data_IF_726063752583
#
_entry.id   IF_726063752583
#
_cell.length_a   1.000
_cell.length_b   1.000
_cell.length_c   1.000
_cell.angle_alpha   90.00
_cell.angle_beta   90.00
_cell.angle_gamma   90.00
#
_symmetry.space_group_name_H-M   'P 1'
#
loop_
_entity.id
_entity.type
_entity.pdbx_description
1 polymer ?
#
# COMPACT_ATOMS: atom_id res chain seq x y z
N UNK A 1 14.45 -5.08 8.10
CA UNK A 1 15.74 -4.87 7.16
C UNK A 1 16.31 -5.83 6.73
N UNK A 2 16.22 -6.71 7.52
CA UNK A 2 17.50 -7.48 7.56
C UNK A 2 17.37 -9.48 6.69
N UNK A 3 15.67 -8.77 6.90
CA UNK A 3 15.00 -10.28 6.00
C UNK A 3 14.72 -9.36 4.98
N UNK A 4 14.48 -8.36 4.58
CA UNK A 4 14.08 -8.13 3.17
C UNK A 4 15.66 -8.32 2.11
N UNK A 5 16.83 -7.53 2.63
CA UNK A 5 17.62 -7.73 1.74
C UNK A 5 17.95 -9.69 0.94
N UNK A 6 18.04 -10.64 1.53
CA UNK A 6 18.29 -11.39 1.16
C UNK A 6 17.42 -12.18 0.20
N UNK A 7 15.70 -11.83 0.76
CA UNK A 7 14.66 -12.28 -0.31
C UNK A 7 15.09 -11.03 -1.75
N UNK A 8 15.54 -10.05 -1.29
CA UNK A 8 15.61 -9.05 -2.82
C UNK A 8 16.83 -9.67 -3.18
N UNK A 9 17.88 -10.45 -2.67
CA UNK A 9 19.26 -10.62 -3.45
C UNK A 9 18.69 -12.65 -4.28
N UNK A 10 17.52 -12.97 -3.45
CA UNK A 10 17.08 -13.99 -4.86
C UNK A 10 16.37 -14.16 -5.85
N UNK A 11 15.95 -13.09 -5.56
CA UNK A 11 14.99 -12.47 -6.68
C UNK A 11 15.17 -12.31 -7.69
N UNK A 12 16.62 -11.71 -7.76
CA UNK A 12 17.80 -11.29 -9.09
C UNK A 12 18.10 -12.73 -9.60
N UNK A 13 17.83 -13.69 -8.86
CA UNK A 13 18.34 -15.26 -9.83
C UNK A 13 17.11 -15.77 -9.98
N UNK A 14 15.51 -15.92 -9.48
CA UNK A 14 14.59 -16.30 -9.38
C UNK A 14 13.35 -15.46 -9.45
N UNK A 15 11.79 -15.22 -9.69
CA UNK A 15 10.97 -14.23 -9.76
C UNK A 15 10.80 -15.04 -8.60
N UNK A 16 10.22 -14.66 -7.14
CA UNK A 16 9.95 -14.25 -6.08
C UNK A 16 8.95 -13.21 -5.59
N UNK A 17 7.79 -13.71 -5.16
CA UNK A 17 7.13 -12.74 -4.95
C UNK A 17 7.76 -12.25 -3.90
N UNK A 18 8.28 -10.57 -3.69
CA UNK A 18 9.00 -10.09 -2.92
C UNK A 18 8.09 -9.51 -2.17
N UNK A 19 6.65 -8.54 -2.78
CA UNK A 19 5.88 -7.95 -1.82
C UNK A 19 4.15 -8.33 -1.85
N UNK A 20 3.32 -9.27 -1.08
CA UNK A 20 2.02 -9.52 -1.56
C UNK A 20 1.27 -8.92 -0.71
N UNK A 21 0.00 -8.47 -1.37
CA UNK A 21 -0.83 -7.59 -0.55
C UNK A 21 -1.75 -9.16 -0.32
N UNK A 22 -2.90 -8.98 0.89
CA UNK A 22 -3.66 -9.69 1.42
C UNK A 22 -5.39 -8.98 1.72
N UNK A 23 -5.48 -9.07 1.01
CA UNK A 23 -7.10 -8.01 1.87
C UNK A 23 -7.93 -9.26 2.52
N UNK A 24 -7.36 -9.05 3.68
CA UNK A 24 -8.17 -9.67 4.75
C UNK A 24 -9.60 -9.56 5.17
N UNK A 25 -10.03 -8.40 3.97
CA UNK A 25 -11.28 -8.31 4.32
C UNK A 25 -11.89 -7.15 3.05
N UNK A 26 -13.03 -7.18 2.73
CA UNK A 26 -13.56 -6.09 1.97
C UNK A 26 -14.23 -4.96 2.43
N UNK A 27 -14.65 -5.88 3.84
CA UNK A 27 -15.54 -4.35 4.78
C UNK A 27 -14.60 -3.30 5.38
N UNK A 28 -15.38 -1.72 5.29
CA UNK A 28 -14.69 -0.95 5.88
C UNK A 28 -16.04 -0.37 6.91
N UNK A 29 -15.38 0.40 8.39
CA UNK A 29 -16.38 1.50 8.58
C UNK A 29 -16.38 2.63 8.17
N UNK A 30 -15.29 3.13 7.17
CA UNK A 30 -15.40 4.65 6.31
C UNK A 30 -15.97 4.05 5.00
N UNK A 31 -16.26 5.16 4.60
CA UNK A 31 -16.74 5.22 2.92
C UNK A 31 -16.42 6.79 2.28
N UNK A 32 -15.04 6.69 2.15
CA UNK A 32 -14.29 7.40 1.31
C UNK A 32 -14.42 7.29 -0.01
N UNK A 33 -14.83 8.70 -0.81
CA UNK A 33 -15.94 8.92 -2.16
C UNK A 33 -14.78 8.28 -3.08
N UNK A 34 -13.29 8.09 -3.04
CA UNK A 34 -12.22 7.48 -3.99
C UNK A 34 -12.21 6.48 -3.96
N UNK A 35 -12.88 5.22 -2.69
CA UNK A 35 -12.17 4.31 -2.95
C UNK A 35 -12.98 2.94 -3.38
N UNK A 36 -12.34 2.32 -4.34
CA UNK A 36 -12.63 1.03 -4.50
C UNK A 36 -12.52 -0.16 -4.25
N UNK A 37 -12.54 -0.63 -3.01
CA UNK A 37 -11.88 -1.84 -2.29
C UNK A 37 -12.88 -1.76 -1.66
N UNK A 38 -13.79 -0.93 -0.58
CA UNK A 38 -14.59 -1.70 -0.35
C UNK A 38 -15.63 -2.51 -0.45
N UNK A 39 -16.38 -3.84 -0.34
CA UNK A 39 -17.12 -4.70 -0.75
C UNK A 39 -17.95 -5.03 0.51
N UNK A 40 -19.43 -4.73 0.85
CA UNK A 40 -19.89 -5.19 2.03
C UNK A 40 -20.34 -6.42 2.32
N UNK A 41 -20.70 -6.90 0.62
CA UNK A 41 -21.33 -8.00 0.31
C UNK A 41 -20.63 -9.17 0.25
N UNK A 42 -19.12 -8.60 -0.32
CA UNK A 42 -18.09 -9.88 -0.53
C UNK A 42 -18.36 -11.29 0.08
N UNK A 43 -18.16 -12.67 -0.13
CA UNK A 43 -17.79 -13.79 0.69
C UNK A 43 -16.17 -13.38 1.19
N UNK A 44 -16.05 -14.12 1.85
CA UNK A 44 -14.79 -14.05 2.51
C UNK A 44 -14.39 -14.73 3.29
N UNK A 45 -13.11 -15.77 3.01
CA UNK A 45 -12.17 -16.85 4.01
C UNK A 45 -12.73 -16.12 5.55
N UNK A 46 -12.85 -17.46 6.12
CA UNK A 46 -12.65 -17.35 7.52
C UNK A 46 -11.12 -17.11 7.97
N UNK A 47 -10.81 -17.36 8.87
CA UNK A 47 -9.54 -16.64 10.10
C UNK A 47 -8.72 -17.97 9.54
N UNK A 48 -9.45 -19.32 9.63
CA UNK A 48 -8.31 -20.47 9.35
C UNK A 48 -7.77 -20.74 7.92
N UNK A 49 -9.20 -20.39 6.52
CA UNK A 49 -8.89 -19.83 5.35
C UNK A 49 -8.00 -19.05 5.48
N UNK A 50 -7.66 -17.97 5.95
CA UNK A 50 -6.49 -16.31 5.74
C UNK A 50 -5.23 -16.92 5.79
N UNK A 51 -5.26 -17.48 7.60
CA UNK A 51 -4.07 -19.04 7.90
C UNK A 51 -3.61 -19.64 6.89
N UNK A 52 -4.05 -20.21 5.93
CA UNK A 52 -3.65 -21.16 4.84
C UNK A 52 -3.36 -20.54 3.66
N UNK A 53 -3.83 -19.13 3.59
CA UNK A 53 -3.65 -17.84 2.71
C UNK A 53 -1.73 -17.79 3.20
N UNK A 54 -1.68 -17.24 3.92
CA UNK A 54 -0.31 -17.16 4.38
C UNK A 54 0.76 -18.23 4.55
N UNK A 55 0.08 -19.83 4.78
CA UNK A 55 1.21 -20.69 4.67
C UNK A 55 1.64 -21.43 3.09
N UNK A 56 0.60 -20.94 2.16
CA UNK A 56 0.56 -20.59 1.18
C UNK A 56 1.89 -19.27 0.23
N UNK A 57 1.74 -18.48 0.78
CA UNK A 57 3.00 -17.69 0.35
C UNK A 57 3.70 -17.61 1.23
N UNK A 58 3.98 -18.14 2.28
CA UNK A 58 5.50 -18.63 2.47
C UNK A 58 5.98 -19.81 1.96
N UNK A 59 5.61 -20.44 1.62
CA UNK A 59 5.92 -21.83 0.61
C UNK A 59 6.03 -21.61 -0.59
N UNK A 60 5.52 -20.21 -1.42
CA UNK A 60 6.23 -19.79 -2.52
C UNK A 60 7.68 -18.58 -2.45
N UNK A 61 7.61 -18.60 -1.16
CA UNK A 61 8.96 -17.67 -0.80
C UNK A 61 8.66 -15.90 -0.63
N UNK A 62 7.61 -15.72 -0.55
CA UNK A 62 7.46 -14.33 0.03
C UNK A 62 7.62 -14.43 1.78
N UNK A 63 8.09 -13.32 1.83
CA UNK A 63 8.47 -13.10 2.84
C UNK A 63 8.34 -11.74 3.37
N UNK A 64 7.24 -10.65 2.81
CA UNK A 64 6.81 -9.51 3.15
C UNK A 64 5.59 -9.45 3.10
N UNK A 65 4.42 -9.67 3.93
CA UNK A 65 3.18 -9.46 3.56
C UNK A 65 2.80 -7.86 4.03
N UNK A 66 1.62 -7.39 3.11
CA UNK A 66 1.05 -6.21 3.13
C UNK A 66 -0.34 -6.37 3.89
N UNK A 67 -1.33 -6.36 4.79
CA UNK A 67 -3.05 -6.91 5.55
C UNK A 67 -3.14 -5.40 5.15
N UNK A 68 -4.32 -5.49 4.02
CA UNK A 68 -5.05 -4.14 3.54
C UNK A 68 -6.26 -5.09 3.44
N UNK A 69 -7.00 -4.23 2.88
CA UNK A 69 -8.63 -4.69 3.05
C UNK A 69 -9.36 -3.65 2.89
N UNK A 70 -10.97 -3.52 2.91
CA UNK A 70 -11.51 -2.64 3.43
C UNK A 70 -10.70 -1.85 4.95
N UNK A 71 -10.91 -2.31 5.77
CA UNK A 71 -10.13 -2.03 6.93
C UNK A 71 -10.19 -3.46 7.83
N UNK A 72 -9.00 -3.73 7.93
CA UNK A 72 -8.27 -4.91 8.60
C UNK A 72 -8.90 -5.35 10.13
N UNK A 73 -8.97 -4.03 10.61
CA UNK A 73 -9.13 -3.99 12.17
C UNK A 73 -10.52 -3.97 12.53
N UNK A 74 -11.11 -4.38 11.52
CA UNK A 74 -12.79 -4.94 11.52
C UNK A 74 -13.27 -6.72 11.86
N UNK A 75 -11.93 -6.97 11.20
CA UNK A 75 -11.83 -8.73 11.90
C UNK A 75 -11.53 -8.90 13.34
N UNK A 76 -12.29 -9.93 14.19
CA UNK A 76 -11.70 -9.91 15.48
C UNK A 76 -10.73 -11.13 16.03
N UNK A 77 -9.90 -11.78 14.43
CA UNK A 77 -8.85 -12.86 14.70
C UNK A 77 -7.58 -12.26 13.45
N UNK A 78 -7.73 -10.88 13.31
CA UNK A 78 -6.61 -10.09 12.77
C UNK A 78 -5.56 -10.25 13.54
N UNK A 79 -5.11 -9.75 14.61
CA UNK A 79 -4.19 -9.86 15.24
C UNK A 79 -3.44 -10.63 15.31
N UNK A 80 -4.18 -12.38 15.25
CA UNK A 80 -3.69 -13.80 15.43
C UNK A 80 -3.01 -13.98 13.86
N UNK A 81 -3.71 -13.42 13.35
CA UNK A 81 -3.14 -13.56 11.47
C UNK A 81 -1.82 -12.89 11.46
N UNK A 82 -1.56 -11.85 12.03
CA UNK A 82 -0.19 -11.11 12.39
C UNK A 82 0.83 -11.90 13.01
N UNK A 83 0.68 -12.58 14.15
CA UNK A 83 1.16 -13.23 15.58
C UNK A 83 1.91 -14.53 14.20
N UNK A 84 0.71 -15.31 14.07
CA UNK A 84 0.88 -16.18 13.20
C UNK A 84 1.99 -16.16 11.46
N UNK A 85 1.90 -14.96 11.37
CA UNK A 85 2.92 -14.51 9.74
C UNK A 85 4.34 -13.76 10.63
N UNK A 86 4.32 -13.34 11.67
CA UNK A 86 4.95 -13.41 12.49
C UNK A 86 6.23 -14.52 13.24
N UNK A 87 5.58 -15.27 13.51
CA UNK A 87 6.17 -16.64 13.91
C UNK A 87 6.61 -17.36 13.21
N UNK A 88 6.37 -17.31 11.70
CA UNK A 88 6.77 -17.63 9.99
C UNK A 88 8.35 -16.55 10.37
N UNK A 89 8.15 -15.56 10.86
CA UNK A 89 9.62 -15.11 10.35
C UNK A 89 8.98 -14.26 9.06
N UNK A 90 8.11 -14.06 8.76
CA UNK A 90 7.62 -12.85 7.64
C UNK A 90 7.66 -11.86 8.05
N UNK A 91 7.66 -10.99 7.05
CA UNK A 91 7.91 -9.24 7.97
C UNK A 91 6.38 -8.97 7.49
N UNK A 92 6.25 -8.11 8.54
CA UNK A 92 4.65 -8.31 8.55
C UNK A 92 3.99 -6.38 8.07
N UNK A 93 2.97 -5.70 7.61
CA UNK A 93 2.58 -4.42 7.20
C UNK A 93 1.64 -4.24 7.51
N UNK A 94 0.47 -3.62 7.69
CA UNK A 94 -0.74 -2.97 7.74
C UNK A 94 -0.93 -1.49 6.95
N UNK A 95 -1.85 -1.90 6.38
CA UNK A 95 -2.60 -0.03 6.36
C UNK A 95 -3.81 -0.20 7.08
N UNK A 96 -4.42 0.89 7.47
CA UNK A 96 -5.69 1.16 8.45
C UNK A 96 -5.87 2.61 8.71
N UNK A 97 -7.85 2.65 8.75
CA UNK A 97 -7.52 4.30 9.16
C UNK A 97 -7.71 4.76 10.53
N UNK A 98 -7.32 3.76 11.25
CA UNK A 98 -7.33 3.66 12.65
C UNK A 98 -7.95 3.68 13.86
N UNK A 99 -9.25 4.29 13.05
CA UNK A 99 -10.55 4.51 13.99
C UNK A 99 -10.68 3.54 15.15
N UNK A 100 -10.45 1.78 14.58
CA UNK A 100 -10.71 0.81 15.68
C UNK A 100 -9.54 0.73 16.77
N UNK A 101 -8.54 1.55 16.46
CA UNK A 101 -6.90 1.40 17.18
C UNK A 101 -7.31 1.99 18.52
N UNK A 102 -8.04 1.11 19.72
CA UNK A 102 -7.70 1.46 20.83
C UNK A 102 -6.54 1.05 21.46
N UNK A 103 -5.76 1.72 22.68
CA UNK A 103 -4.70 1.33 23.14
C UNK A 103 -4.72 -0.17 23.69
N UNK A 104 -5.84 -0.88 23.63
CA UNK A 104 -5.30 -2.42 24.16
C UNK A 104 -5.13 -2.89 22.92
N UNK A 105 -5.84 -2.67 21.90
CA UNK A 105 -5.36 -2.93 20.50
C UNK A 105 -4.51 -2.46 19.91
N UNK A 106 -3.56 -1.91 20.09
CA UNK A 106 -2.61 -1.07 19.77
C UNK A 106 -1.32 -2.12 20.63
N UNK A 107 -1.18 -1.94 21.60
CA UNK A 107 -0.93 -3.25 22.93
C UNK A 107 -0.14 -4.58 21.98
N UNK A 108 -1.80 -5.34 21.63
CA UNK A 108 -2.28 -6.69 21.26
C UNK A 108 -1.21 -6.75 19.70
N UNK A 109 -1.50 -5.67 18.95
CA UNK A 109 -0.68 -5.94 17.92
C UNK A 109 0.94 -5.68 17.95
N UNK A 110 1.10 -4.75 18.79
CA UNK A 110 2.60 -4.48 19.42
C UNK A 110 3.33 -6.10 20.09
N UNK A 111 2.68 -6.45 20.91
CA UNK A 111 2.56 -8.30 21.39
C UNK A 111 2.75 -9.28 20.05
N UNK A 112 2.10 -9.21 19.15
CA UNK A 112 2.09 -9.78 18.34
C UNK A 112 3.15 -9.80 17.01
N UNK A 113 4.18 -8.85 17.29
CA UNK A 113 5.11 -8.47 16.70
C UNK A 113 4.78 -8.18 15.13
N UNK A 114 3.79 -6.87 14.95
CA UNK A 114 3.90 -6.37 13.78
C UNK A 114 4.91 -5.17 13.33
N UNK A 115 5.51 -5.34 12.40
CA UNK A 115 6.49 -4.70 11.76
C UNK A 115 6.19 -3.13 11.63
N UNK A 116 5.55 -2.67 10.98
CA UNK A 116 5.24 -1.62 10.51
C UNK A 116 3.40 -1.23 10.31
N UNK A 117 3.03 -0.05 11.57
CA UNK A 117 1.47 0.36 10.80
C UNK A 117 1.23 1.16 9.96
N UNK A 118 0.63 1.50 8.72
CA UNK A 118 0.80 2.33 8.41
C UNK A 118 -0.69 2.90 8.08
N UNK A 119 -0.68 4.36 8.94
CA UNK A 119 -1.85 5.05 9.33
C UNK A 119 -2.31 5.78 7.81
N UNK A 120 -3.75 5.39 7.43
CA UNK A 120 -4.04 6.34 6.60
C UNK A 120 -4.31 7.84 6.79
N UNK A 121 -3.58 8.95 6.40
CA UNK A 121 -4.30 10.28 6.46
C UNK A 121 -3.94 11.22 5.44
N UNK A 122 -5.66 12.01 5.28
CA UNK A 122 -5.35 12.43 3.83
C UNK A 122 -5.88 13.81 4.02
N UNK A 123 -5.46 14.25 5.61
CA UNK A 123 -5.65 15.70 5.87
C UNK A 123 -5.22 16.32 7.12
N UNK A 124 -4.77 17.59 7.67
CA UNK A 124 -4.42 17.86 8.90
C UNK A 124 -5.39 18.24 9.61
N UNK A 125 -6.55 18.73 8.48
CA UNK A 125 -7.88 19.28 8.95
C UNK A 125 -9.27 18.54 8.40
N UNK A 126 -10.03 18.81 8.86
CA UNK A 126 -11.67 17.92 8.84
C UNK A 126 -11.88 17.70 7.22
N UNK A 127 -11.97 16.70 6.36
CA UNK A 127 -12.17 16.23 5.42
C UNK A 127 -12.92 15.75 4.90
N UNK A 128 -14.07 16.13 4.22
CA UNK A 128 -15.34 15.55 4.14
C UNK A 128 -15.20 13.83 3.26
N UNK A 129 -14.52 14.08 2.48
CA UNK A 129 -14.16 12.95 1.26
C UNK A 129 -13.32 11.46 1.64
N UNK A 130 -13.00 11.82 3.05
CA UNK A 130 -12.33 10.33 3.18
C UNK A 130 -12.69 10.17 5.11
N UNK A 131 -13.02 10.87 5.52
CA UNK A 131 -12.92 11.29 7.37
C UNK A 131 -11.73 10.36 7.91
N UNK A 132 -10.29 10.23 7.17
CA UNK A 132 -9.11 10.09 7.61
C UNK A 132 -8.27 11.40 7.56
N UNK A 133 -8.21 12.10 8.66
CA UNK A 133 -7.76 13.41 9.07
C UNK A 133 -7.16 13.54 9.97
N UNK A 134 -5.92 14.13 10.37
CA UNK A 134 -5.07 14.23 11.53
C UNK A 134 -5.94 14.76 12.48
N UNK A 135 -7.02 15.31 12.77
CA UNK A 135 -7.98 15.84 13.74
C UNK A 135 -8.55 14.65 14.80
N UNK A 136 -9.15 13.56 13.74
CA UNK A 136 -9.59 12.55 14.34
C UNK A 136 -8.69 10.96 14.58
N UNK A 137 -7.63 11.12 14.62
CA UNK A 137 -6.29 9.98 14.08
C UNK A 137 -5.07 10.47 15.76
N UNK A 138 -5.31 12.08 16.08
CA UNK A 138 -3.84 12.34 16.46
C UNK A 138 -4.37 11.81 17.98
N UNK A 139 -4.73 11.07 18.33
CA UNK A 139 -5.08 10.39 20.14
C UNK A 139 -4.31 9.13 19.60
N UNK A 140 -5.10 8.44 18.50
CA UNK A 140 -4.73 7.29 18.15
C UNK A 140 -3.34 7.37 17.37
N UNK A 141 -2.67 8.24 17.10
CA UNK A 141 -1.07 8.48 16.64
C UNK A 141 0.08 8.91 18.11
N UNK A 142 -0.75 9.15 19.11
CA UNK A 142 -0.18 9.52 20.09
C UNK A 142 0.24 7.88 20.82
N UNK A 143 -0.84 7.04 20.89
CA UNK A 143 -0.75 5.91 21.46
C UNK A 143 -0.01 5.06 20.53
N UNK A 144 -0.39 4.98 19.73
CA UNK A 144 1.15 4.33 18.25
C UNK A 144 2.45 4.69 18.84
N UNK A 145 2.72 5.75 19.10
CA UNK A 145 4.37 6.59 18.94
C UNK A 145 4.78 6.10 20.90
N UNK A 146 3.74 6.28 21.70
CA UNK A 146 3.84 5.29 22.88
C UNK A 146 4.55 3.74 22.72
N UNK A 147 3.39 3.33 21.60
CA UNK A 147 3.71 1.74 22.03
C UNK A 147 4.83 1.31 20.70
N UNK A 148 5.48 2.21 19.73
CA UNK A 148 6.66 2.00 18.91
C UNK A 148 7.72 1.90 20.01
N UNK A 149 8.00 3.03 20.93
CA UNK A 149 8.55 2.78 22.25
C UNK A 149 8.66 1.54 22.88
N UNK A 150 7.64 0.83 22.94
CA UNK A 150 7.49 -0.40 23.49
C UNK A 150 7.92 -1.67 22.85
N UNK A 151 7.48 -1.63 21.80
CA UNK A 151 7.41 -3.12 21.27
C UNK A 151 8.55 -3.13 19.85
N UNK A 152 8.96 -1.78 19.30
CA UNK A 152 10.14 -1.58 18.39
C UNK A 152 9.26 -1.73 16.92
N UNK A 153 7.93 -1.58 16.52
CA UNK A 153 7.82 -1.52 15.13
C UNK A 153 7.72 0.01 14.67
N UNK A 154 7.72 0.29 13.48
CA UNK A 154 7.83 1.07 12.67
C UNK A 154 6.13 1.74 12.41
N UNK A 155 5.95 2.97 12.61
CA UNK A 155 5.15 4.20 12.17
C UNK A 155 5.17 4.42 10.98
N UNK A 156 3.97 4.21 9.97
CA UNK A 156 3.89 5.31 8.63
C UNK A 156 2.80 5.86 7.86
N UNK A 157 3.32 7.09 7.55
CA UNK A 157 1.87 7.83 7.25
C UNK A 157 1.66 7.56 5.57
N UNK A 158 0.18 6.78 5.13
CA UNK A 158 -0.28 6.68 3.95
C UNK A 158 -1.09 8.09 3.38
N UNK A 159 -0.78 8.43 2.35
CA UNK A 159 -1.87 10.01 1.92
C UNK A 159 -2.17 9.93 0.52
N UNK A 160 -3.30 9.61 0.20
CA UNK A 160 -3.67 9.71 -0.87
C UNK A 160 -4.26 11.22 -1.63
N UNK A 161 -3.08 11.67 -2.56
CA UNK A 161 -2.96 12.93 -3.36
C UNK A 161 -4.17 12.87 -4.49
N UNK A 162 -5.23 14.16 -3.71
CA UNK A 162 -6.70 14.19 -5.22
C UNK A 162 -6.36 15.60 -5.00
N UNK A 163 -7.23 16.40 -5.97
CA UNK A 163 -7.67 17.62 -6.23
C UNK A 163 -7.90 18.16 -5.22
N UNK A 164 -8.62 17.99 -3.91
CA UNK A 164 -9.39 18.48 -2.83
C UNK A 164 -8.34 18.93 -1.70
N UNK A 165 -7.25 17.89 -1.61
CA UNK A 165 -6.18 17.88 -0.32
C UNK A 165 -4.93 18.49 -1.27
N UNK A 166 -5.01 18.49 -2.35
CA UNK A 166 -3.53 19.22 -3.23
C UNK A 166 -2.34 20.57 -2.29
N UNK A 167 -3.51 21.47 -1.68
CA UNK A 167 -3.39 22.57 -1.01
C UNK A 167 -2.48 22.03 0.68
N UNK A 168 -3.06 21.14 0.94
CA UNK A 168 -2.44 20.52 2.16
C UNK A 168 -1.55 19.47 2.34
N UNK A 169 -1.46 18.81 1.42
CA UNK A 169 -0.02 18.05 1.33
C UNK A 169 0.74 18.27 2.06
N UNK A 170 1.94 19.50 1.82
CA UNK A 170 2.87 20.03 2.22
C UNK A 170 2.70 20.33 3.85
N UNK A 171 1.43 20.61 4.03
CA UNK A 171 0.92 21.03 5.40
C UNK A 171 1.17 19.95 6.52
N UNK A 172 0.44 18.62 5.67
CA UNK A 172 0.56 17.15 6.14
C UNK A 172 1.96 16.52 6.29
N UNK A 173 3.02 16.73 5.19
CA UNK A 173 4.31 16.51 5.60
C UNK A 173 4.93 17.01 6.31
N UNK A 174 4.68 18.19 6.76
CA UNK A 174 5.41 18.93 7.89
C UNK A 174 5.18 18.68 9.37
N UNK A 175 4.15 18.45 9.61
CA UNK A 175 3.57 17.52 10.81
C UNK A 175 4.10 16.21 10.91
N UNK A 176 3.80 15.68 10.24
CA UNK A 176 4.72 14.15 9.92
C UNK A 176 5.87 14.13 10.45
N UNK A 177 6.95 15.25 9.57
CA UNK A 177 8.45 15.21 9.73
C UNK A 177 8.54 15.74 11.00
N UNK A 178 7.84 16.20 11.73
CA UNK A 178 8.03 16.79 13.39
C UNK A 178 8.01 15.88 14.10
N UNK A 179 7.38 14.86 13.80
CA UNK A 179 7.21 13.55 14.50
C UNK A 179 7.95 12.53 14.18
N UNK A 180 8.93 12.44 13.15
CA UNK A 180 10.03 11.88 12.70
C UNK A 180 9.02 10.66 12.17
N UNK A 181 7.40 10.60 11.56
CA UNK A 181 6.98 10.00 11.08
C UNK A 181 7.38 9.54 9.61
N UNK A 182 7.72 8.63 8.74
CA UNK A 182 7.57 9.00 7.23
C UNK A 182 6.56 8.76 6.38
N UNK A 183 5.94 9.47 5.54
CA UNK A 183 4.84 9.66 4.96
C UNK A 183 5.18 9.17 3.22
N UNK A 184 4.27 8.42 3.02
CA UNK A 184 4.16 7.75 1.82
C UNK A 184 2.67 8.52 0.76
N UNK A 185 3.27 9.26 -0.52
CA UNK A 185 1.80 9.87 -1.06
C UNK A 185 1.66 9.70 -2.30
N UNK A 186 0.74 8.71 -2.23
CA UNK A 186 0.14 8.12 -3.58
C UNK A 186 -0.70 8.70 -4.28
N UNK A 187 -0.71 9.14 -5.81
CA UNK A 187 -1.49 9.70 -6.43
C UNK A 187 -2.84 9.12 -6.64
N UNK A 188 -4.39 9.75 -6.73
CA UNK A 188 -5.13 9.09 -6.88
C UNK A 188 -5.57 8.42 -8.10
N UNK A 189 -5.98 7.47 -8.33
CA UNK A 189 -6.44 6.32 -9.72
C UNK A 189 -7.71 6.00 -10.21
N UNK A 190 -8.09 5.59 -10.44
CA UNK A 190 -9.57 5.16 -11.03
C UNK A 190 -9.21 3.36 -11.22
N UNK A 191 -10.40 2.76 -10.79
CA UNK A 191 -10.37 1.49 -11.41
C UNK A 191 -11.10 1.22 -12.55
N UNK A 192 -10.71 0.23 -13.23
CA UNK A 192 -11.47 0.08 -14.96
C UNK A 192 -12.57 -0.84 -14.00
N UNK A 193 -11.96 -1.69 -13.13
CA UNK A 193 -12.70 -2.86 -12.60
C UNK A 193 -13.74 -2.67 -11.62
N UNK A 194 -13.93 -2.01 -11.37
CA UNK A 194 -14.64 -1.46 -10.09
C UNK A 194 -16.41 -0.98 -10.53
N UNK A 195 -17.13 -1.65 -9.99
CA UNK A 195 -18.35 -0.88 -10.57
C UNK A 195 -19.14 0.02 -9.47
N UNK A 196 -18.06 0.42 -8.82
CA UNK A 196 -18.49 2.01 -8.01
C UNK A 196 -17.50 2.98 -8.63
N UNK A 197 -18.74 4.09 -8.86
CA UNK A 197 -18.42 5.33 -9.52
C UNK A 197 -17.58 5.96 -8.41
N UNK A 198 -15.95 6.66 -8.90
CA UNK A 198 -15.23 7.55 -7.59
C UNK A 198 -15.66 8.92 -8.48
N UNK A 199 -16.05 9.67 -7.38
CA UNK A 199 -16.08 10.85 -7.38
C UNK A 199 -14.98 11.37 -8.32
N UNK A 200 -15.49 11.74 -9.85
CA UNK A 200 -14.62 12.49 -10.68
C UNK A 200 -14.15 13.84 -10.22
N UNK A 201 -14.68 14.78 -9.42
CA UNK A 201 -14.28 15.90 -8.69
C UNK A 201 -12.66 15.64 -7.90
N UNK A 202 -12.45 14.61 -7.73
CA UNK A 202 -11.06 14.42 -6.99
C UNK A 202 -10.10 14.22 -7.33
N UNK A 203 -10.18 14.23 -8.77
CA UNK A 203 -8.95 14.07 -9.96
C UNK A 203 -8.55 15.33 -10.67
N UNK A 204 -7.63 15.13 -11.15
CA UNK A 204 -6.67 16.48 -11.71
C UNK A 204 -7.06 16.18 -13.17
N UNK A 205 -8.49 17.00 -13.71
CA UNK A 205 -8.83 16.87 -14.93
C UNK A 205 -8.59 17.82 -15.71
N UNK A 206 -8.48 18.87 -15.04
CA UNK A 206 -8.25 20.10 -15.88
C UNK A 206 -6.91 20.92 -16.38
N UNK A 207 -6.45 21.55 -16.31
CA UNK A 207 -5.01 22.15 -16.99
C UNK A 207 -4.81 22.85 -15.61
N UNK A 208 -5.50 23.41 -15.30
CA UNK A 208 -5.64 24.22 -14.52
C UNK A 208 -4.53 23.13 -13.40
N UNK A 209 -5.47 21.86 -12.93
CA UNK A 209 -5.72 21.11 -11.69
C UNK A 209 -4.06 20.98 -11.74
N UNK A 210 -3.72 20.26 -13.08
CA UNK A 210 -2.53 19.94 -13.66
C UNK A 210 -1.30 20.48 -12.95
N UNK A 211 -1.38 21.95 -13.26
CA UNK A 211 -0.49 23.01 -13.09
C UNK A 211 0.12 23.25 -11.72
N UNK A 212 -1.16 23.70 -11.00
CA UNK A 212 -1.17 23.28 -9.14
C UNK A 212 -0.45 22.14 -8.84
N UNK A 213 -0.93 20.75 -9.10
CA UNK A 213 -0.47 19.17 -8.89
C UNK A 213 1.31 19.61 -9.25
N UNK A 214 1.50 20.25 -10.42
CA UNK A 214 3.19 19.86 -10.71
C UNK A 214 3.83 21.27 -9.70
N UNK A 215 3.27 22.48 -9.63
CA UNK A 215 3.61 22.94 -8.58
C UNK A 215 4.05 22.52 -6.97
N UNK A 216 3.11 22.11 -6.77
CA UNK A 216 3.01 20.88 -5.52
C UNK A 216 4.37 20.11 -5.17
N UNK A 217 4.12 18.95 -6.29
CA UNK A 217 4.91 17.70 -6.43
C UNK A 217 6.64 18.78 -6.54
N UNK A 218 6.52 19.81 -6.93
CA UNK A 218 8.02 20.76 -6.89
C UNK A 218 8.55 20.85 -5.44
N UNK A 219 7.37 21.19 -4.64
CA UNK A 219 7.61 21.43 -3.48
C UNK A 219 7.80 20.24 -2.38
N UNK A 220 7.34 19.32 -2.77
CA UNK A 220 7.29 18.38 -2.10
C UNK A 220 8.73 17.38 -2.82
N UNK A 221 9.19 17.67 -3.68
CA UNK A 221 10.62 16.84 -4.02
C UNK A 221 11.68 18.18 -3.28
N UNK A 222 11.85 19.15 -3.24
CA UNK A 222 12.04 20.74 -2.30
C UNK A 222 12.46 19.90 -0.67
N UNK A 223 11.59 19.35 0.00
CA UNK A 223 11.33 18.94 1.07
C UNK A 223 11.72 17.84 1.01
N UNK A 224 11.55 17.01 0.25
CA UNK A 224 12.64 15.36 0.27
C UNK A 224 14.18 16.18 0.06
N UNK A 225 14.74 16.50 -0.88
CA UNK A 225 15.97 17.18 -0.84
C UNK A 225 17.02 17.84 0.75
N UNK A 226 15.35 18.78 0.97
CA UNK A 226 15.96 19.26 2.75
C UNK A 226 15.85 17.47 4.05
N UNK A 227 15.82 16.60 3.10
CA UNK A 227 15.49 15.52 4.37
C UNK A 227 14.33 15.43 4.58
N UNK A 228 13.20 15.82 4.42
CA UNK A 228 12.19 15.31 5.37
C UNK A 228 12.19 13.70 5.35
N UNK A 229 11.32 13.03 6.19
CA UNK A 229 10.95 11.93 6.17
C UNK A 229 9.45 11.68 5.24
N UNK A 230 9.94 11.64 3.60
CA UNK A 230 8.81 11.07 2.69
C UNK A 230 9.65 10.05 1.75
N UNK A 231 9.12 8.83 1.65
CA UNK A 231 9.17 7.20 1.91
C UNK A 231 9.68 7.73 -0.09
N UNK A 232 8.45 7.97 -1.13
CA UNK A 232 8.55 7.81 -2.36
C UNK A 232 10.14 8.36 -2.75
N UNK A 233 10.39 7.52 -3.70
CA UNK A 233 11.79 8.45 -4.35
C UNK A 233 11.35 9.61 -5.17
N UNK A 234 12.36 10.85 -5.50
CA UNK A 234 12.47 11.96 -6.63
C UNK A 234 11.83 11.39 -7.35
N UNK A 235 12.21 10.06 -8.08
CA UNK A 235 11.83 9.60 -9.25
C UNK A 235 10.62 9.97 -9.50
N UNK A 236 9.69 9.60 -8.37
CA UNK A 236 7.89 9.06 -8.07
C UNK A 236 7.61 10.24 -8.67
N UNK A 237 7.95 11.64 -8.45
CA UNK A 237 7.45 12.89 -8.35
C UNK A 237 7.43 13.39 -9.68
N UNK A 238 8.81 13.17 -10.59
CA UNK A 238 9.04 13.65 -11.34
C UNK A 238 7.90 12.47 -12.31
N UNK A 239 8.03 11.43 -12.36
CA UNK A 239 7.15 10.63 -13.13
C UNK A 239 5.87 10.51 -12.89
N UNK A 240 5.11 10.82 -11.82
CA UNK A 240 4.12 11.78 -11.36
C UNK A 240 3.45 12.87 -12.47
N UNK A 241 4.15 13.70 -12.82
CA UNK A 241 3.69 14.50 -13.83
C UNK A 241 3.38 14.61 -15.23
N UNK A 242 4.46 13.19 -15.73
CA UNK A 242 4.69 12.18 -17.10
C UNK A 242 3.37 11.97 -16.90
N UNK A 243 2.70 11.24 -15.35
CA UNK A 243 1.85 9.94 -15.58
C UNK A 243 0.76 10.92 -16.04
N UNK A 244 0.04 11.60 -15.43
CA UNK A 244 -0.92 13.01 -14.99
C UNK A 244 -0.66 13.81 -16.94
N UNK A 245 -0.07 13.31 -17.61
CA UNK A 245 0.05 13.95 -19.06
C UNK A 245 -0.53 12.82 -19.99
N UNK A 246 -0.32 11.49 -19.62
CA UNK A 246 -0.15 10.45 -20.36
C UNK A 246 0.62 10.18 -21.11
N UNK A 247 2.25 10.99 -20.89
CA UNK A 247 3.42 10.58 -21.28
C UNK A 247 4.23 9.74 -20.57
N UNK A 248 3.71 9.03 -19.57
CA UNK A 248 4.79 7.77 -18.85
C UNK A 248 4.44 6.50 -19.30
N UNK A 249 5.92 5.71 -19.88
CA UNK A 249 5.97 4.70 -19.69
C UNK A 249 6.98 4.06 -18.95
N UNK A 250 6.20 2.79 -18.06
CA UNK A 250 7.25 2.49 -17.19
C UNK A 250 6.76 1.52 -16.75
N UNK A 251 8.07 0.46 -15.99
CA UNK A 251 7.95 -1.06 -16.10
C UNK A 251 6.91 -0.87 -14.94
N UNK A 252 5.98 -2.19 -14.73
CA UNK A 252 5.06 -2.31 -13.13
C UNK A 252 5.33 -4.09 -12.69
N UNK A 253 5.79 -3.99 -12.30
CA UNK A 253 6.19 -5.76 -11.93
C UNK A 253 5.48 -6.31 -11.00
N UNK A 254 3.80 -6.02 -11.18
CA UNK A 254 2.89 -6.57 -10.80
C UNK A 254 2.52 -7.74 -11.57
N UNK A 255 2.22 -8.95 -10.98
CA UNK A 255 2.42 -10.63 -11.35
C UNK A 255 3.69 -11.10 -11.37
N UNK A 256 4.99 -10.16 -10.99
CA UNK A 256 6.32 -10.86 -11.48
C UNK A 256 6.72 -10.31 -9.67
N UNK A 257 6.76 -9.54 -9.47
CA UNK A 257 7.39 -9.55 -7.98
C UNK A 257 6.37 -8.66 -6.72
N UNK A 258 5.59 -8.60 -7.50
CA UNK A 258 4.17 -8.09 -7.00
C UNK A 258 3.13 -8.96 -7.23
N UNK A 259 2.10 -9.32 -6.15
CA UNK A 259 0.90 -9.48 -6.25
C UNK A 259 -0.19 -9.30 -5.44
N UNK A 260 -1.45 -9.52 -5.26
CA UNK A 260 -2.05 -9.45 -4.44
C UNK A 260 -3.00 -10.74 -4.27
N UNK A 261 -3.69 -11.00 -2.82
CA UNK A 261 -4.87 -12.06 -2.41
C UNK A 261 -5.68 -11.11 -2.16
N UNK A 262 -7.30 -11.63 -2.42
CA UNK A 262 -8.21 -11.08 -2.51
C UNK A 262 -9.17 -11.62 -0.99
N UNK A 263 -10.05 -11.42 -0.30
CA UNK A 263 -10.48 -11.67 0.54
C UNK A 263 -10.84 -13.61 0.57
N UNK A 264 -11.42 -13.46 -0.68
CA UNK A 264 -12.28 -15.07 -0.80
C UNK A 264 -10.93 -16.26 -1.56
N UNK A 265 -9.35 -15.88 -1.02
CA UNK A 265 -8.50 -16.56 -1.27
C UNK A 265 -8.37 -16.20 -3.27
N UNK A 266 -9.03 -15.65 -3.71
CA UNK A 266 -8.40 -15.59 -5.48
C UNK A 266 -7.50 -14.65 -5.52
N UNK A 267 -6.73 -14.93 -6.22
CA UNK A 267 -4.98 -14.37 -6.93
C UNK A 267 -5.16 -13.19 -7.75
N UNK A 268 -4.65 -12.80 -7.71
CA UNK A 268 -4.57 -11.33 -8.14
C UNK A 268 -3.26 -10.32 -8.83
N UNK A 269 -2.86 -10.32 -10.07
CA UNK A 269 -2.28 -9.85 -10.51
C UNK A 269 -1.62 -8.93 -9.93
N UNK A 270 -2.63 -7.42 -9.78
CA UNK A 270 -2.48 -6.29 -8.87
C UNK A 270 -3.68 -6.42 -8.62
N UNK A 271 -3.97 -5.64 -7.57
CA UNK A 271 -5.62 -4.95 -7.30
C UNK A 271 -6.04 -4.42 -8.32
N UNK A 272 -6.02 -3.84 -9.25
CA UNK A 272 -7.26 -3.31 -10.24
C UNK A 272 -6.79 -3.85 -12.22
N UNK A 273 -6.67 -5.57 -11.76
CA UNK A 273 -6.59 -6.95 -12.58
C UNK A 273 -6.85 -7.58 -11.88
N UNK A 274 -7.84 -8.26 -11.04
CA UNK A 274 -8.19 -9.44 -11.06
C UNK A 274 -8.15 -10.63 -12.14
N UNK A 275 -7.72 -11.59 -11.67
CA UNK A 275 -7.74 -12.64 -12.05
C UNK A 275 -8.87 -13.56 -11.51
N UNK A 276 -9.92 -13.70 -12.39
CA UNK A 276 -11.89 -13.52 -11.56
C UNK A 276 -11.33 -15.05 -11.25
N UNK A 277 -10.63 -16.51 -11.93
CA UNK A 277 -11.09 -17.60 -11.74
C UNK A 277 -9.87 -18.64 -11.04
N UNK A 278 -8.79 -18.24 -10.68
CA UNK A 278 -7.95 -18.11 -10.34
C UNK A 278 -7.07 -18.34 -8.12
N UNK A 279 -7.39 -19.39 -7.92
CA UNK A 279 -7.26 -19.42 -6.25
C UNK A 279 -5.38 -19.21 -5.90
N UNK A 280 -5.35 -18.66 -5.03
CA UNK A 280 -3.86 -18.61 -4.52
C UNK A 280 -3.24 -20.03 -4.23
N UNK A 281 -3.89 -20.90 -4.20
CA UNK A 281 -3.63 -22.32 -4.12
C UNK A 281 -3.39 -23.22 -5.01
N UNK A 282 -3.96 -22.63 -6.25
CA UNK A 282 -3.50 -23.34 -7.84
C UNK A 282 -2.37 -22.77 -8.23
N UNK A 283 -1.29 -21.63 -7.29
CA UNK A 283 -0.39 -20.90 -7.74
C UNK A 283 0.76 -21.71 -7.73
N UNK A 284 1.33 -22.23 -7.98
CA UNK A 284 2.74 -22.85 -7.67
C UNK A 284 4.20 -22.02 -8.45
N UNK A 285 5.38 -22.29 -7.99
CA UNK A 285 6.51 -22.02 -8.18
C UNK A 285 7.07 -21.66 -9.65
N UNK A 286 6.47 -22.51 -10.52
CA UNK A 286 6.57 -23.08 -12.00
C UNK A 286 5.37 -21.95 -12.51
N UNK A 287 4.57 -21.71 -11.85
CA UNK A 287 3.00 -20.19 -12.51
C UNK A 287 4.33 -19.57 -13.09
N UNK A 288 5.60 -18.50 -11.35
CA UNK A 288 6.13 -17.42 -11.53
C UNK A 288 7.15 -17.40 -13.20
N UNK A 289 7.39 -18.53 -13.14
CA UNK A 289 8.16 -18.90 -14.42
C UNK A 289 6.99 -18.84 -16.38
N UNK A 290 6.26 -19.10 -15.60
CA UNK A 290 4.92 -19.22 -16.95
C UNK A 290 4.46 -18.01 -17.26
N UNK A 291 4.10 -17.02 -16.06
CA UNK A 291 3.13 -16.09 -16.30
C UNK A 291 4.05 -14.92 -16.59
N UNK A 292 5.28 -14.89 -16.96
CA UNK A 292 5.88 -13.46 -18.03
C UNK A 292 5.08 -13.44 -19.44
N UNK A 293 4.76 -14.50 -20.11
CA UNK A 293 4.12 -14.50 -21.47
C UNK A 293 2.83 -13.87 -21.12
N UNK A 294 2.24 -14.56 -20.10
CA UNK A 294 0.61 -14.25 -20.00
C UNK A 294 0.40 -12.74 -19.42
N UNK A 295 1.87 -12.67 -18.48
CA UNK A 295 1.62 -11.21 -18.11
C UNK A 295 1.93 -10.12 -18.83
N UNK A 296 2.65 -9.88 -19.86
CA UNK A 296 2.59 -8.97 -20.60
C UNK A 296 1.44 -8.94 -21.56
N UNK A 297 0.59 -9.95 -22.22
CA UNK A 297 -0.64 -9.76 -22.74
C UNK A 297 -1.87 -9.15 -21.73
N UNK A 298 -1.32 -9.18 -20.26
CA UNK A 298 -2.34 -8.96 -19.20
C UNK A 298 -1.98 -6.98 -19.01
N UNK A 299 -0.95 -7.04 -19.40
CA UNK A 299 -0.53 -5.77 -18.80
C UNK A 299 -0.74 -5.07 -19.89
N UNK A 300 -0.92 -5.37 -21.35
CA UNK A 300 -0.97 -4.53 -22.45
C UNK A 300 -2.62 -4.19 -22.50
N UNK A 301 -3.70 -5.02 -21.59
CA UNK A 301 -4.99 -4.87 -21.56
C UNK A 301 -5.29 -4.05 -20.41
N UNK A 302 -4.41 -3.68 -19.43
CA UNK A 302 -4.09 -2.87 -18.35
C UNK A 302 -3.91 -1.20 -18.59
N UNK A 303 -3.50 -1.18 -19.71
CA UNK A 303 -2.92 0.39 -20.38
C UNK A 303 -2.51 1.21 -19.53
N UNK A 304 -1.86 0.76 -18.49
CA UNK A 304 -1.20 1.57 -17.04
C UNK A 304 -1.91 2.48 -16.58
N UNK A 305 -3.12 2.29 -16.56
CA UNK A 305 -3.80 3.18 -16.15
C UNK A 305 -3.92 3.76 -14.62
N UNK A 306 -3.25 2.95 -13.92
CA UNK A 306 -2.82 3.32 -12.63
C UNK A 306 -1.13 3.73 -12.52
N UNK A 307 -1.03 4.54 -11.44
CA UNK A 307 0.10 4.86 -10.67
C UNK A 307 -0.07 4.29 -9.22
N UNK A 308 0.08 3.46 -8.79
CA UNK A 308 -0.06 3.03 -7.50
C UNK A 308 1.51 2.85 -6.90
N UNK A 309 1.71 3.66 -6.13
CA UNK A 309 3.16 3.77 -5.32
C UNK A 309 3.91 2.55 -4.78
N UNK A 310 3.01 1.21 -4.28
CA UNK A 310 3.51 0.13 -3.96
C UNK A 310 3.82 -0.67 -5.20
N UNK A 311 3.51 -0.45 -6.48
CA UNK A 311 3.80 -1.01 -7.82
C UNK A 311 5.07 -0.32 -7.88
N UNK A 312 5.12 0.91 -8.20
CA UNK A 312 5.99 1.78 -8.78
C UNK A 312 7.12 1.56 -7.74
N UNK A 313 7.16 1.74 -6.75
CA UNK A 313 8.46 1.67 -6.08
C UNK A 313 9.16 0.67 -5.79
N UNK A 314 8.15 -0.88 -5.85
CA UNK A 314 8.91 -1.85 -6.14
C UNK A 314 9.53 -2.16 -7.46
N UNK A 315 8.86 -1.52 -8.64
CA UNK A 315 9.39 -1.77 -10.06
C UNK A 315 10.80 -0.93 -10.02
N UNK A 316 10.41 0.40 -9.34
CA UNK A 316 11.93 1.01 -9.42
C UNK A 316 12.92 0.66 -8.56
N UNK A 317 12.82 0.13 -7.21
CA UNK A 317 13.61 -0.56 -6.51
C UNK A 317 14.77 -1.98 -7.12
N UNK A 318 13.68 -2.66 -7.46
CA UNK A 318 14.01 -3.58 -8.61
C UNK A 318 15.04 -3.22 -9.98
N UNK A 319 14.87 -2.37 -10.36
CA UNK A 319 15.60 -1.61 -11.71
C UNK A 319 16.51 -0.85 -11.67
N UNK A 320 16.63 -0.06 -9.92
CA UNK A 320 17.44 0.75 -8.95
C UNK A 320 17.84 0.11 -8.02
N UNK A 321 18.59 -0.83 -7.54
CA UNK A 321 18.80 -1.51 -6.74
C UNK A 321 20.12 -0.37 -5.55
N UNK A 322 21.19 0.30 -6.20
CA UNK A 322 21.70 0.90 -5.00
C UNK A 322 21.36 2.66 -4.97
N UNK A 323 19.96 2.92 -5.58
CA UNK A 323 19.50 3.72 -5.24
C UNK A 323 18.34 3.55 -4.00
N UNK A 324 17.82 2.38 -4.17
CA UNK A 324 17.16 1.67 -2.86
C UNK A 324 18.54 2.10 -1.75
N UNK A 325 19.39 1.60 -1.48
CA UNK A 325 20.67 1.55 -0.23
C UNK A 325 20.59 2.91 -0.07
N UNK A 326 20.24 3.76 -0.93
CA UNK A 326 21.16 5.09 -1.01
C UNK A 326 19.57 6.03 -0.01
N UNK A 327 18.59 5.61 -0.31
CA UNK A 327 17.22 6.59 -0.10
C UNK A 327 16.61 6.00 1.38
N UNK A 328 17.29 4.45 1.65
CA UNK A 328 17.05 3.97 2.88
C UNK A 328 17.96 4.24 3.92
N UNK A 329 19.17 4.60 3.52
CA UNK A 329 19.89 4.48 4.55
C UNK A 329 20.80 6.27 4.71
#
# INVERSE_FOLDING_TARGET
>A
MKILLPSFLKSRFSPVPLWTHIYVTRKCNLNCKYCFVKDQKKTELDGKGLINVIDKLYALGCRFISFFGGEPTIRKDFVDMVEYANRKGMFTHMTTNGILLTPDYINRLGKAGIDIVNLSVDSVFEFDYSNKDYTKSKDVLKDLIAARKKYGFEITVNFVLTRKNVDIVVKTIKLFDSFKIPISIGLIYGSVYSDKEQDKSLFFNTENDRMKLFEVLDEIKQLKKKKCNIIDPLKYFEDMKKFVKGELDWYCCAGEYYFSVDSDGKFQICCLLPDENMSIFDIDKDYFKKISNSRKTRLDKCKKICYCNCLYDTSYFIKHPLSFIKEIF
#
